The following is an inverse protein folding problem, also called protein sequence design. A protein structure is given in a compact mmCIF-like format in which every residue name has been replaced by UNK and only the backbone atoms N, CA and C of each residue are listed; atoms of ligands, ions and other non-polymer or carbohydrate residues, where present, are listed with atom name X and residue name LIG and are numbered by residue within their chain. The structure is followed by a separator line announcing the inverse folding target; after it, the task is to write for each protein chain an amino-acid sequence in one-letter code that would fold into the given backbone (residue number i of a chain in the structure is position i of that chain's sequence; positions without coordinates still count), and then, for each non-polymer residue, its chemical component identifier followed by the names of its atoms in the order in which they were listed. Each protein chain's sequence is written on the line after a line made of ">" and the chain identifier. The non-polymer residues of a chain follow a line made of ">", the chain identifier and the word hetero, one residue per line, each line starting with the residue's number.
data_IF_462286182139
#
_entry.id   IF_462286182139
#
_cell.length_a   1.000
_cell.length_b   1.000
_cell.length_c   1.000
_cell.angle_alpha   90.00
_cell.angle_beta   90.00
_cell.angle_gamma   90.00
#
_symmetry.space_group_name_H-M   'P 1'
#
loop_
_entity.id
_entity.type
_entity.pdbx_description
1 polymer ?
#
# COMPACT_ATOMS: atom_id res chain seq x y z
N UNK A 1 -30.10 -5.46 -29.67
CA UNK A 1 -29.25 -4.89 -30.15
C UNK A 1 -27.84 -5.56 -28.79
N UNK A 2 -26.95 -6.42 -28.82
CA UNK A 2 -25.96 -6.27 -27.53
C UNK A 2 -24.74 -5.36 -28.17
N UNK A 3 -24.27 -4.88 -26.94
CA UNK A 3 -22.90 -3.93 -26.85
C UNK A 3 -21.89 -5.30 -26.75
N UNK A 4 -20.46 -5.20 -27.25
CA UNK A 4 -19.76 -5.12 -27.21
C UNK A 4 -18.85 -4.27 -26.16
N UNK A 5 -18.66 -5.16 -25.26
CA UNK A 5 -17.99 -4.48 -23.58
C UNK A 5 -16.23 -4.12 -24.07
N UNK A 6 -15.74 -4.72 -24.61
CA UNK A 6 -14.31 -4.21 -24.98
C UNK A 6 -13.95 -3.48 -25.82
N UNK A 7 -15.34 -2.92 -26.94
CA UNK A 7 -14.61 -2.35 -28.24
C UNK A 7 -15.92 -1.27 -28.88
N UNK A 8 -17.08 -1.45 -27.58
CA UNK A 8 -18.24 -1.11 -27.68
C UNK A 8 -18.97 -1.10 -29.24
N UNK A 9 -18.61 -1.58 -30.36
CA UNK A 9 -19.85 -2.04 -31.86
C UNK A 9 -20.87 -2.81 -31.33
N UNK A 10 -21.40 -2.45 -31.66
CA UNK A 10 -22.87 -3.18 -31.88
C UNK A 10 -22.79 -4.52 -32.66
N UNK A 11 -23.42 -5.40 -31.80
CA UNK A 11 -23.25 -6.60 -32.41
C UNK A 11 -24.59 -7.06 -32.96
N UNK A 12 -24.30 -7.54 -34.10
CA UNK A 12 -25.71 -7.65 -35.03
C UNK A 12 -26.28 -9.06 -35.42
N UNK A 13 -25.09 -10.00 -34.77
CA UNK A 13 -25.32 -11.71 -34.31
C UNK A 13 -25.79 -12.15 -33.36
N UNK A 14 -25.77 -13.46 -32.56
CA UNK A 14 -25.69 -13.80 -31.59
C UNK A 14 -23.87 -13.64 -31.13
N UNK A 15 -24.23 -12.98 -29.79
CA UNK A 15 -23.07 -12.36 -29.18
C UNK A 15 -22.52 -13.44 -28.92
N UNK A 16 -20.79 -13.38 -28.73
CA UNK A 16 -19.91 -14.44 -28.26
C UNK A 16 -20.04 -13.98 -27.02
N UNK A 17 -20.52 -15.02 -26.22
CA UNK A 17 -20.72 -14.60 -24.20
C UNK A 17 -19.69 -15.66 -23.49
N UNK A 18 -19.38 -15.40 -22.35
CA UNK A 18 -18.55 -16.13 -21.39
C UNK A 18 -19.40 -17.07 -21.33
N UNK A 19 -18.86 -18.24 -21.82
CA UNK A 19 -19.69 -19.45 -21.67
C UNK A 19 -19.85 -20.00 -19.99
N UNK A 20 -19.52 -19.22 -18.88
CA UNK A 20 -19.81 -19.35 -17.54
C UNK A 20 -20.38 -18.99 -17.36
N UNK A 21 -20.23 -17.50 -17.20
CA UNK A 21 -21.30 -16.63 -16.47
C UNK A 21 -22.60 -16.11 -17.31
N UNK A 22 -22.44 -15.80 -18.90
CA UNK A 22 -23.10 -15.32 -19.71
C UNK A 22 -23.44 -13.90 -19.86
N UNK A 23 -22.80 -13.07 -18.59
CA UNK A 23 -23.02 -11.82 -18.49
C UNK A 23 -22.13 -10.69 -19.23
N UNK A 24 -21.28 -10.99 -19.62
CA UNK A 24 -20.70 -9.91 -20.60
C UNK A 24 -21.08 -10.65 -22.60
N UNK A 25 -20.99 -9.62 -23.12
CA UNK A 25 -21.29 -9.85 -24.81
C UNK A 25 -19.97 -9.31 -25.37
N UNK A 26 -19.20 -9.86 -26.49
CA UNK A 26 -18.41 -9.56 -27.32
C UNK A 26 -18.72 -9.60 -29.00
N UNK A 27 -18.43 -9.03 -29.68
CA UNK A 27 -18.40 -8.91 -31.28
C UNK A 27 -17.62 -10.25 -31.70
N UNK A 28 -16.71 -10.74 -31.02
CA UNK A 28 -15.57 -11.80 -31.45
C UNK A 28 -14.62 -12.45 -30.35
N UNK A 29 -14.30 -13.44 -30.21
CA UNK A 29 -13.46 -14.45 -29.65
C UNK A 29 -12.78 -13.17 -29.03
N UNK A 30 -11.93 -13.05 -30.41
CA UNK A 30 -10.62 -11.65 -29.71
C UNK A 30 -10.93 -10.71 -28.96
N UNK A 31 -12.06 -10.28 -28.73
CA UNK A 31 -12.75 -9.18 -28.19
C UNK A 31 -12.60 -9.87 -26.36
N UNK A 32 -13.47 -11.48 -26.30
CA UNK A 32 -13.54 -12.05 -25.18
C UNK A 32 -12.34 -12.01 -24.48
N UNK A 33 -11.23 -12.57 -25.45
CA UNK A 33 -10.03 -13.01 -24.71
C UNK A 33 -9.10 -11.90 -24.28
N UNK A 34 -8.73 -10.74 -25.28
CA UNK A 34 -8.63 -9.58 -24.59
C UNK A 34 -8.86 -9.30 -23.49
N UNK A 35 -10.61 -9.07 -22.90
CA UNK A 35 -10.99 -8.45 -21.96
C UNK A 35 -11.05 -9.78 -20.47
N UNK A 36 -10.48 -10.98 -20.74
CA UNK A 36 -10.20 -11.70 -19.86
C UNK A 36 -9.58 -11.28 -18.52
N UNK A 37 -8.07 -10.23 -18.80
CA UNK A 37 -8.04 -10.07 -17.51
C UNK A 37 -8.54 -9.33 -17.04
N UNK A 38 -9.83 -8.50 -17.48
CA UNK A 38 -10.53 -7.40 -16.06
C UNK A 38 -11.90 -8.42 -16.21
N UNK A 39 -13.04 -9.32 -16.90
CA UNK A 39 -13.72 -10.31 -16.52
C UNK A 39 -13.75 -10.71 -15.83
N UNK A 40 -12.42 -11.46 -15.35
CA UNK A 40 -12.04 -12.50 -14.67
C UNK A 40 -12.43 -12.30 -13.02
N UNK A 41 -12.50 -10.96 -12.65
CA UNK A 41 -12.70 -10.24 -11.49
C UNK A 41 -14.51 -10.35 -11.31
N UNK A 42 -15.34 -10.37 -12.04
CA UNK A 42 -16.67 -10.21 -11.95
C UNK A 42 -17.26 -11.45 -11.99
N UNK A 43 -16.06 -12.37 -12.34
CA UNK A 43 -16.80 -13.73 -13.29
C UNK A 43 -17.20 -14.53 -12.22
N UNK A 44 -17.87 -14.73 -11.34
CA UNK A 44 -18.47 -15.83 -10.38
C UNK A 44 -18.23 -17.54 -10.27
N UNK A 45 -17.77 -17.51 -11.84
CA UNK A 45 -17.43 -18.86 -11.94
C UNK A 45 -16.41 -19.77 -11.90
N UNK A 46 -14.97 -18.73 -11.22
CA UNK A 46 -13.85 -19.61 -11.02
C UNK A 46 -13.34 -19.77 -9.37
N UNK A 47 -12.89 -20.39 -9.04
CA UNK A 47 -11.71 -20.64 -7.66
C UNK A 47 -11.09 -19.43 -7.58
N UNK A 48 -10.07 -19.22 -6.43
CA UNK A 48 -9.18 -18.40 -6.06
C UNK A 48 -8.62 -17.73 -7.58
N UNK A 49 -8.23 -16.45 -7.81
CA UNK A 49 -7.71 -15.86 -8.69
C UNK A 49 -6.59 -16.14 -8.63
N UNK A 50 -5.48 -16.72 -9.95
CA UNK A 50 -4.22 -16.60 -9.64
C UNK A 50 -3.48 -15.38 -9.73
N UNK A 51 -2.42 -14.98 -9.03
CA UNK A 51 -1.71 -14.16 -9.01
C UNK A 51 -0.88 -13.49 -9.94
N UNK A 52 -1.09 -14.05 -11.46
CA UNK A 52 -0.90 -13.60 -12.54
C UNK A 52 -2.04 -12.94 -13.26
N UNK A 53 -3.49 -12.95 -13.20
CA UNK A 53 -3.82 -11.97 -13.56
C UNK A 53 -4.06 -10.75 -12.83
N UNK A 54 -3.73 -10.54 -11.68
CA UNK A 54 -3.59 -9.21 -11.22
C UNK A 54 -2.62 -8.30 -11.32
N UNK A 55 -1.24 -9.15 -12.25
CA UNK A 55 -0.30 -8.33 -12.69
C UNK A 55 -0.92 -7.84 -14.16
N UNK A 56 -1.27 -9.17 -15.11
CA UNK A 56 -1.82 -8.75 -15.73
C UNK A 56 -3.05 -7.95 -15.91
N UNK A 57 -3.86 -7.55 -15.07
CA UNK A 57 -4.75 -6.17 -14.96
C UNK A 57 -4.16 -4.96 -14.68
N UNK A 58 -3.16 -4.89 -14.26
CA UNK A 58 -2.12 -3.76 -13.74
C UNK A 58 -1.33 -3.08 -14.78
N UNK A 59 -0.55 -4.30 -15.76
CA UNK A 59 0.33 -4.06 -16.60
C UNK A 59 -0.95 -3.44 -18.04
N UNK A 60 -2.07 -3.99 -18.33
CA UNK A 60 -3.31 -3.32 -19.08
C UNK A 60 -3.53 -2.02 -18.57
N UNK A 61 -3.93 -1.87 -17.31
CA UNK A 61 -3.89 -0.53 -16.88
C UNK A 61 -2.75 0.47 -16.59
N UNK A 62 -1.66 -0.12 -17.22
CA UNK A 62 -0.30 1.04 -16.90
C UNK A 62 0.10 1.31 -15.85
N UNK A 63 -0.42 0.51 -14.53
CA UNK A 63 -0.23 0.78 -13.49
C UNK A 63 0.28 -0.30 -12.49
N UNK A 64 1.67 0.08 -11.52
CA UNK A 64 2.43 -0.91 -10.85
C UNK A 64 1.16 -2.08 -10.35
N UNK A 65 1.37 -3.26 -9.91
CA UNK A 65 0.91 -3.90 -9.30
C UNK A 65 0.58 -3.58 -8.02
N UNK A 66 -0.48 -3.86 -7.33
CA UNK A 66 -0.64 -3.43 -5.48
C UNK A 66 -1.05 -4.46 -5.05
N UNK A 67 -1.40 -5.39 -5.58
CA UNK A 67 -1.60 -6.64 -5.17
C UNK A 67 -0.04 -7.55 -4.51
N UNK A 68 -0.20 -7.95 -2.92
CA UNK A 68 0.93 -8.01 -2.25
C UNK A 68 0.90 -9.07 -2.69
N UNK A 69 0.06 -10.62 -3.15
CA UNK A 69 0.83 -11.88 -3.27
C UNK A 69 1.63 -11.24 -5.12
N UNK A 70 1.04 -11.27 -5.44
CA UNK A 70 1.50 -11.00 -7.05
C UNK A 70 2.80 -10.15 -6.68
N UNK A 71 3.14 -9.07 -5.85
CA UNK A 71 3.92 -8.54 -6.07
C UNK A 71 5.15 -9.11 -5.51
N UNK A 72 4.98 -10.24 -4.86
CA UNK A 72 5.95 -11.32 -3.97
C UNK A 72 6.41 -12.22 -5.34
N UNK A 73 5.11 -13.21 -5.92
CA UNK A 73 5.35 -13.70 -6.39
C UNK A 73 6.12 -13.46 -7.93
N UNK A 74 5.86 -12.23 -8.58
CA UNK A 74 6.09 -11.75 -9.47
C UNK A 74 7.97 -10.98 -9.91
N UNK A 75 8.28 -10.87 -7.99
CA UNK A 75 9.74 -9.94 -7.99
C UNK A 75 9.60 -8.47 -7.68
N UNK A 76 8.49 -8.04 -7.56
CA UNK A 76 8.07 -6.48 -6.90
C UNK A 76 8.45 -6.43 -6.03
N UNK A 77 8.02 -6.97 -4.84
CA UNK A 77 8.88 -6.52 -3.47
C UNK A 77 10.35 -7.08 -3.85
N UNK A 78 11.05 -7.52 -4.69
CA UNK A 78 12.52 -7.74 -4.58
C UNK A 78 13.14 -6.62 -4.76
N UNK A 79 12.47 -6.28 -6.46
CA UNK A 79 13.28 -4.99 -7.02
C UNK A 79 13.13 -4.04 -6.57
N UNK A 80 11.88 -3.73 -5.64
CA UNK A 80 12.03 -2.55 -5.28
C UNK A 80 12.63 -2.63 -3.90
N UNK A 81 13.66 -3.75 -3.31
CA UNK A 81 14.44 -3.42 -2.06
C UNK A 81 15.30 -3.54 -2.88
N UNK A 82 15.94 -4.05 -4.14
CA UNK A 82 16.97 -4.15 -4.90
C UNK A 82 17.25 -2.45 -5.23
N UNK A 83 16.38 -2.05 -6.22
CA UNK A 83 16.39 -0.49 -7.13
C UNK A 83 15.45 0.23 -6.66
N UNK A 84 14.29 0.27 -5.54
CA UNK A 84 13.40 1.34 -5.52
C UNK A 84 12.55 1.28 -6.75
N UNK A 85 11.82 2.42 -6.81
CA UNK A 85 10.39 2.81 -7.36
C UNK A 85 11.55 2.70 -9.27
N UNK A 86 12.52 2.70 -9.33
CA UNK A 86 12.60 3.20 -10.39
C UNK A 86 12.76 1.27 -11.01
N UNK A 87 13.10 0.47 -10.43
CA UNK A 87 13.35 -1.26 -10.78
C UNK A 87 11.92 -1.42 -11.12
N UNK A 88 10.93 -0.88 -9.92
CA UNK A 88 8.94 -1.53 -10.12
C UNK A 88 9.04 -1.21 -11.21
N UNK A 89 9.52 0.19 -12.19
CA UNK A 89 9.10 0.95 -13.18
C UNK A 89 9.78 -0.02 -14.28
N UNK A 90 10.73 -0.30 -14.33
CA UNK A 90 11.42 -1.38 -14.94
C UNK A 90 10.93 -2.63 -15.15
N UNK A 91 10.65 -3.24 -14.15
CA UNK A 91 10.02 -4.45 -14.29
C UNK A 91 8.70 -4.63 -14.38
N UNK A 92 8.02 -3.90 -13.86
CA UNK A 92 6.33 -3.31 -14.62
C UNK A 92 6.20 -3.19 -16.23
N UNK A 93 7.19 -2.74 -16.68
CA UNK A 93 7.62 -2.53 -18.16
C UNK A 93 7.81 -3.58 -18.94
N UNK A 94 8.81 -4.58 -18.24
CA UNK A 94 8.93 -5.92 -18.72
C UNK A 94 7.48 -6.65 -18.90
N UNK A 95 7.05 -7.16 -17.45
CA UNK A 95 5.65 -7.88 -17.20
C UNK A 95 4.40 -6.93 -18.64
N UNK A 96 4.59 -5.86 -18.97
CA UNK A 96 4.12 -5.38 -19.95
C UNK A 96 4.12 -5.79 -21.38
N UNK A 97 5.34 -5.57 -21.97
CA UNK A 97 5.67 -6.20 -22.55
C UNK A 97 5.32 -7.73 -23.35
N UNK A 98 5.35 -8.57 -22.27
CA UNK A 98 4.96 -9.78 -22.14
C UNK A 98 3.38 -9.86 -22.61
N UNK A 99 3.01 -9.34 -21.66
CA UNK A 99 1.00 -9.20 -21.11
C UNK A 99 0.47 -8.91 -22.29
N UNK A 100 0.91 -7.73 -22.56
CA UNK A 100 0.34 -6.95 -23.24
C UNK A 100 0.33 -6.15 -24.70
N UNK A 101 1.57 -6.65 -24.75
CA UNK A 101 2.51 -6.65 -26.53
C UNK A 101 2.45 -7.60 -27.35
N UNK A 102 3.19 -8.67 -26.89
CA UNK A 102 3.26 -9.86 -27.18
C UNK A 102 2.34 -10.83 -26.26
N UNK A 103 1.30 -10.54 -26.15
CA UNK A 103 0.00 -11.12 -25.85
C UNK A 103 0.40 -12.60 -25.46
N UNK A 104 1.31 -12.59 -24.16
CA UNK A 104 1.38 -13.79 -23.30
C UNK A 104 0.14 -14.14 -22.13
N UNK A 105 -0.46 -15.27 -22.66
CA UNK A 105 -1.62 -15.38 -21.79
C UNK A 105 -1.25 -15.39 -20.10
N UNK A 106 -1.65 -14.61 -19.00
CA UNK A 106 -1.70 -14.82 -17.42
C UNK A 106 -1.73 -16.55 -17.15
N UNK A 107 -2.53 -17.28 -17.48
CA UNK A 107 -2.26 -18.91 -16.94
C UNK A 107 -0.84 -19.45 -17.57
N UNK A 108 -0.41 -18.99 -18.46
CA UNK A 108 1.33 -19.26 -19.18
C UNK A 108 1.84 -18.58 -18.23
N UNK A 109 1.72 -17.18 -17.92
CA UNK A 109 2.83 -16.63 -16.96
C UNK A 109 2.76 -17.25 -15.92
N UNK A 110 1.71 -17.51 -15.47
CA UNK A 110 1.94 -18.49 -14.08
C UNK A 110 2.29 -19.94 -14.46
N UNK A 111 2.10 -20.41 -15.14
CA UNK A 111 2.79 -21.89 -15.04
C UNK A 111 4.12 -21.51 -15.41
N UNK A 112 5.27 -20.43 -16.05
CA UNK A 112 6.45 -20.42 -16.00
C UNK A 112 6.96 -20.29 -14.24
N UNK A 113 6.28 -18.93 -13.43
CA UNK A 113 6.39 -18.90 -12.28
C UNK A 113 6.08 -20.33 -11.23
N UNK A 114 5.19 -21.25 -11.57
CA UNK A 114 5.03 -22.34 -11.05
C UNK A 114 6.09 -23.61 -11.03
N UNK A 115 6.90 -23.59 -12.34
CA UNK A 115 8.14 -24.18 -12.80
C UNK A 115 9.41 -23.26 -12.32
N UNK A 116 8.96 -22.38 -12.00
CA UNK A 116 10.28 -22.15 -11.49
C UNK A 116 10.99 -21.10 -12.14
N UNK A 117 10.85 -21.47 -13.64
CA UNK A 117 10.99 -20.91 -14.93
C UNK A 117 11.50 -19.78 -15.73
N UNK A 118 10.65 -18.42 -15.08
CA UNK A 118 10.28 -17.25 -15.18
C UNK A 118 11.33 -16.82 -16.16
N UNK A 119 12.82 -16.58 -15.99
CA UNK A 119 13.73 -16.13 -16.22
C UNK A 119 14.30 -16.65 -17.90
N UNK A 120 14.03 -17.94 -18.21
CA UNK A 120 14.37 -18.66 -19.10
C UNK A 120 12.80 -18.36 -19.86
N UNK A 121 11.59 -18.69 -20.08
CA UNK A 121 11.07 -18.12 -20.66
C UNK A 121 10.42 -16.51 -21.02
N UNK A 122 11.18 -16.01 -20.11
CA UNK A 122 11.37 -14.49 -20.90
C UNK A 122 12.27 -13.98 -21.54
N UNK A 123 13.56 -14.79 -21.63
CA UNK A 123 14.76 -14.84 -21.92
C UNK A 123 14.22 -15.28 -23.54
N UNK A 124 13.66 -16.23 -23.59
CA UNK A 124 13.22 -17.45 -24.58
C UNK A 124 12.38 -15.78 -25.40
N UNK A 125 11.31 -15.66 -24.89
CA UNK A 125 10.20 -14.66 -25.85
C UNK A 125 11.12 -13.43 -26.27
N UNK A 126 11.83 -12.39 -25.05
CA UNK A 126 11.94 -11.50 -26.20
C UNK A 126 13.33 -12.06 -27.30
N UNK A 127 14.00 -12.94 -26.61
CA UNK A 127 14.98 -13.75 -28.24
C UNK A 127 13.91 -13.61 -29.70
N UNK A 128 13.00 -13.95 -29.67
CA UNK A 128 11.69 -13.89 -30.81
C UNK A 128 11.86 -12.35 -31.47
N UNK A 129 12.31 -11.63 -30.65
CA UNK A 129 12.02 -10.11 -31.60
C UNK A 129 12.98 -9.68 -31.40
N UNK A 130 13.43 -8.62 -32.87
CA UNK A 130 14.98 -8.38 -33.47
C UNK A 130 15.26 -7.82 -32.31
N UNK A 131 16.30 -7.64 -32.39
CA UNK A 131 17.34 -6.78 -31.46
C UNK A 131 16.98 -5.14 -31.00
N UNK A 132 16.87 -4.53 -32.07
CA UNK A 132 15.99 -2.86 -32.03
C UNK A 132 14.69 -2.93 -31.67
N UNK A 133 13.88 -4.44 -31.64
CA UNK A 133 12.81 -4.24 -30.91
C UNK A 133 12.69 -4.65 -29.41
N UNK A 134 13.59 -4.90 -28.73
CA UNK A 134 13.44 -5.78 -27.46
C UNK A 134 13.17 -4.62 -26.67
N UNK A 135 13.66 -3.47 -26.52
CA UNK A 135 13.31 -2.37 -25.71
C UNK A 135 14.27 -2.10 -24.09
N UNK A 136 14.25 -0.93 -23.68
CA UNK A 136 15.02 -0.72 -22.66
C UNK A 136 14.87 -1.88 -21.10
N UNK A 137 13.55 -1.84 -21.02
CA UNK A 137 13.17 -2.74 -20.51
C UNK A 137 13.68 -3.96 -20.07
N UNK A 138 13.83 -4.93 -21.50
CA UNK A 138 14.42 -6.19 -21.52
C UNK A 138 16.13 -5.94 -21.23
N UNK A 139 16.73 -4.87 -21.94
CA UNK A 139 18.24 -4.62 -21.91
C UNK A 139 18.36 -4.47 -20.26
N UNK A 140 17.37 -3.89 -19.37
CA UNK A 140 17.74 -3.68 -17.61
C UNK A 140 17.34 -5.21 -17.45
N UNK A 141 16.66 -6.20 -17.76
CA UNK A 141 16.28 -7.16 -17.13
C UNK A 141 17.36 -8.58 -17.16
N UNK A 142 18.17 -7.94 -18.09
CA UNK A 142 19.32 -9.07 -18.35
C UNK A 142 20.21 -8.92 -17.39
N UNK A 143 20.83 -7.15 -17.14
CA UNK A 143 21.12 -7.30 -16.01
C UNK A 143 20.83 -7.45 -14.66
N UNK A 144 19.42 -8.09 -14.68
CA UNK A 144 18.75 -7.97 -13.16
C UNK A 144 17.91 -9.26 -13.09
N UNK A 145 18.42 -10.44 -13.69
CA UNK A 145 17.49 -11.69 -13.79
C UNK A 145 17.09 -12.28 -13.02
N UNK A 146 18.71 -11.96 -11.41
CA UNK A 146 18.21 -12.10 -10.37
C UNK A 146 17.25 -11.93 -9.17
N UNK A 147 16.43 -10.91 -10.20
CA UNK A 147 14.95 -10.59 -9.35
C UNK A 147 14.24 -11.63 -9.28
N UNK A 148 14.07 -12.58 -10.56
CA UNK A 148 13.28 -13.45 -11.06
C UNK A 148 13.67 -14.67 -10.83
N UNK A 149 15.02 -15.15 -10.42
CA UNK A 149 15.13 -16.25 -10.12
C UNK A 149 16.69 -16.41 -8.90
N UNK A 150 16.00 -16.81 -7.93
CA UNK A 150 17.22 -16.83 -6.94
C UNK A 150 18.80 -17.97 -6.73
N UNK A 151 18.15 -18.62 -7.78
CA UNK A 151 19.48 -19.41 -8.46
C UNK A 151 20.59 -18.51 -9.46
N UNK A 152 20.05 -17.97 -9.93
CA UNK A 152 21.17 -16.77 -10.60
C UNK A 152 21.14 -15.83 -9.11
N UNK A 153 22.58 -16.19 -8.95
CA UNK A 153 23.03 -15.21 -8.13
C UNK A 153 22.96 -13.91 -8.59
N UNK A 154 21.98 -12.54 -8.43
CA UNK A 154 22.37 -11.63 -8.00
C UNK A 154 23.96 -12.12 -7.26
N UNK A 155 24.89 -11.43 -7.32
CA UNK A 155 25.67 -10.74 -6.22
C UNK A 155 25.18 -10.45 -5.40
N UNK A 156 24.93 -11.28 -4.46
CA UNK A 156 24.01 -10.48 -3.26
C UNK A 156 25.01 -9.57 -2.81
N UNK A 157 26.45 -9.68 -2.52
CA UNK A 157 27.41 -9.11 -2.57
C UNK A 157 27.16 -7.46 -3.41
N UNK A 158 26.88 -7.12 -4.47
CA UNK A 158 26.37 -6.28 -5.20
C UNK A 158 24.76 -5.40 -4.95
N UNK A 159 23.85 -6.44 -4.04
CA UNK A 159 22.95 -6.15 -3.69
C UNK A 159 22.82 -5.34 -2.54
N UNK A 160 23.58 -6.19 -1.46
CA UNK A 160 24.07 -5.85 0.17
C UNK A 160 24.85 -4.45 -0.32
N UNK A 161 26.05 -4.76 -1.36
CA UNK A 161 26.98 -3.04 -1.05
C UNK A 161 26.21 -2.10 -1.50
N UNK A 162 25.25 -2.20 -2.42
CA UNK A 162 23.99 -1.34 -2.72
C UNK A 162 22.96 -0.63 -1.65
N UNK A 163 22.27 -1.62 -0.79
CA UNK A 163 21.99 -1.32 0.20
C UNK A 163 22.72 -0.94 1.12
N UNK A 164 23.89 -1.25 2.03
CA UNK A 164 24.90 -0.75 2.47
C UNK A 164 25.50 0.66 2.40
N UNK A 165 25.58 0.78 0.93
CA UNK A 165 26.05 2.46 0.62
C UNK A 165 24.68 3.32 0.48
N UNK A 166 23.29 3.12 0.44
CA UNK A 166 22.70 3.91 1.00
C UNK A 166 22.42 3.91 2.29
N UNK A 167 22.69 3.19 2.92
CA UNK A 167 22.53 3.26 4.70
C UNK A 167 23.88 3.75 5.05
N UNK A 168 24.91 3.53 4.72
CA UNK A 168 26.30 4.83 4.75
C UNK A 168 26.15 6.19 4.25
N UNK A 169 25.30 6.66 3.16
CA UNK A 169 24.72 7.98 2.47
C UNK A 169 23.69 8.71 3.58
N UNK A 170 22.72 7.65 3.82
CA UNK A 170 22.04 8.50 5.60
C UNK A 170 22.17 8.46 6.44
N UNK A 171 22.90 7.32 6.77
CA UNK A 171 23.92 7.75 8.39
C UNK A 171 24.91 9.08 7.96
N UNK A 172 25.45 9.19 6.90
CA UNK A 172 26.54 11.17 6.80
C UNK A 172 25.90 11.39 7.38
N UNK A 173 24.10 11.78 7.32
CA UNK A 173 23.44 12.83 8.13
C UNK A 173 23.11 13.39 9.43
N UNK A 174 23.35 11.70 9.92
CA UNK A 174 23.53 11.28 11.51
C UNK A 174 25.15 12.15 11.75
N UNK A 175 25.84 11.41 11.61
CA UNK A 175 27.07 11.99 12.09
C UNK A 175 28.33 12.54 11.48
N UNK A 176 28.02 12.80 10.43
CA UNK A 176 28.63 13.95 9.06
C UNK A 176 29.54 13.13 8.25
N UNK A 177 29.55 13.95 7.06
CA UNK A 177 30.02 13.14 5.77
C UNK A 177 31.63 12.57 6.47
N UNK A 178 32.91 13.17 7.05
CA UNK A 178 33.73 12.20 7.61
C UNK A 178 33.58 11.41 8.29
N UNK A 179 32.69 11.17 8.88
CA UNK A 179 32.94 9.68 9.43
C UNK A 179 32.54 8.29 8.55
N UNK A 180 33.23 6.89 8.54
CA UNK A 180 33.01 6.62 7.46
C UNK A 180 32.32 4.85 8.74
N UNK A 181 31.10 4.89 9.17
CA UNK A 181 31.26 3.48 9.89
C UNK A 181 30.63 2.44 9.15
N UNK A 182 31.42 1.14 9.62
CA UNK A 182 31.01 -0.10 8.65
C UNK A 182 29.20 -0.12 8.77
N UNK A 183 28.26 -0.78 7.86
CA UNK A 183 27.12 -0.81 7.73
C UNK A 183 26.71 -1.69 8.98
N UNK A 184 27.47 -2.70 9.52
CA UNK A 184 27.02 -3.75 10.27
C UNK A 184 27.01 -2.35 11.58
N UNK A 185 27.76 -1.52 11.79
CA UNK A 185 27.91 -0.71 13.11
C UNK A 185 27.37 0.00 12.98
N UNK A 186 26.82 0.64 11.76
CA UNK A 186 25.57 1.78 11.36
C UNK A 186 24.27 0.87 11.96
N UNK A 187 24.03 -0.49 11.70
CA UNK A 187 22.66 -0.99 12.28
C UNK A 187 22.78 -1.20 13.55
N UNK A 188 23.31 -1.43 14.31
CA UNK A 188 24.25 -1.99 16.25
C UNK A 188 23.76 -0.32 16.49
N UNK A 189 24.09 1.02 16.06
CA UNK A 189 23.95 1.95 16.50
C UNK A 189 22.61 2.24 16.15
N UNK A 190 21.62 2.46 15.40
CA UNK A 190 20.48 2.23 14.83
C UNK A 190 19.36 1.54 15.92
N UNK A 191 20.15 0.70 16.23
CA UNK A 191 19.24 -0.23 17.33
C UNK A 191 18.80 -0.14 18.03
N UNK A 192 19.60 0.94 18.87
CA UNK A 192 20.19 1.77 20.23
C UNK A 192 18.98 3.33 20.03
N UNK A 193 18.29 3.88 18.89
CA UNK A 193 17.65 4.80 18.70
C UNK A 193 16.22 4.58 18.99
N UNK A 194 15.71 5.43 19.71
CA UNK A 194 13.81 5.28 20.03
C UNK A 194 13.77 4.82 18.30
N UNK A 195 12.13 4.20 18.74
CA UNK A 195 11.26 3.62 17.49
C UNK A 195 10.87 4.70 16.47
N UNK A 196 11.10 5.77 17.13
CA UNK A 196 10.90 7.22 16.07
C UNK A 196 11.71 7.86 15.37
N UNK A 197 12.96 7.49 15.67
CA UNK A 197 13.78 8.21 15.40
C UNK A 197 14.65 6.83 14.87
N UNK A 198 14.33 5.67 14.90
CA UNK A 198 14.64 4.83 13.82
C UNK A 198 13.49 4.88 12.35
N UNK A 199 12.94 5.41 13.00
CA UNK A 199 11.52 5.42 11.71
C UNK A 199 12.13 6.43 11.28
N UNK A 200 13.02 7.36 11.46
CA UNK A 200 13.27 8.41 10.56
C UNK A 200 14.21 8.69 9.85
N UNK A 201 14.97 7.70 10.55
CA UNK A 201 16.31 7.48 10.08
C UNK A 201 16.31 5.90 8.50
N UNK A 202 15.41 5.23 9.12
CA UNK A 202 14.24 4.83 7.40
C UNK A 202 13.58 5.69 6.51
N UNK A 203 13.52 6.72 7.11
CA UNK A 203 13.07 7.70 6.09
C UNK A 203 13.83 7.64 4.83
N UNK A 204 15.41 8.53 5.64
CA UNK A 204 16.20 9.12 4.70
C UNK A 204 17.13 8.11 4.06
N UNK A 205 17.03 6.99 4.61
CA UNK A 205 17.41 5.82 3.49
C UNK A 205 16.62 5.77 2.25
N UNK A 206 15.27 5.58 2.41
CA UNK A 206 13.96 5.16 1.61
C UNK A 206 14.05 6.46 0.79
N UNK A 207 14.34 7.53 0.98
CA UNK A 207 14.32 9.26 0.62
C UNK A 207 15.21 9.11 -0.54
N UNK A 208 16.86 8.50 -0.28
CA UNK A 208 17.39 8.48 -0.87
C UNK A 208 17.64 7.24 -1.75
N UNK A 209 17.14 6.43 -1.73
CA UNK A 209 16.83 5.18 -2.69
C UNK A 209 15.67 5.56 -3.80
N UNK A 210 14.71 6.49 -3.85
CA UNK A 210 13.92 6.99 -4.77
C UNK A 210 12.37 5.99 -4.15
N UNK A 211 12.92 5.21 -2.99
CA UNK A 211 11.59 4.73 -2.78
C UNK A 211 10.54 5.11 -1.87
N UNK A 212 9.41 4.85 -1.93
CA UNK A 212 7.99 5.24 -1.85
C UNK A 212 7.07 4.54 -0.45
N UNK A 213 6.80 5.29 0.36
CA UNK A 213 6.29 4.51 1.19
C UNK A 213 4.35 4.16 0.57
N UNK A 214 4.38 2.90 0.79
CA UNK A 214 3.24 2.81 0.72
C UNK A 214 1.74 2.46 2.19
N UNK A 215 0.59 1.88 1.71
CA UNK A 215 0.12 1.65 2.48
C UNK A 215 0.30 0.91 3.59
N UNK A 216 0.54 -0.60 3.14
CA UNK A 216 1.20 -1.47 4.26
C UNK A 216 2.33 -1.25 5.07
N UNK A 217 2.50 0.30 5.20
CA UNK A 217 3.50 0.76 5.97
C UNK A 217 3.77 1.49 6.68
N UNK A 218 4.42 1.23 8.05
CA UNK A 218 4.16 1.79 9.21
C UNK A 218 4.57 3.23 8.88
N UNK A 219 5.19 3.65 8.00
CA UNK A 219 6.11 5.20 7.97
C UNK A 219 4.78 5.78 6.95
N UNK A 220 3.88 4.80 6.27
CA UNK A 220 3.05 5.76 5.62
C UNK A 220 2.03 6.63 6.08
N UNK A 221 2.06 6.26 7.56
CA UNK A 221 1.22 7.17 8.72
C UNK A 221 2.16 7.88 9.40
N UNK A 222 3.12 7.14 9.91
CA UNK A 222 4.17 8.23 10.78
C UNK A 222 4.51 9.27 9.66
N UNK A 223 4.79 9.38 8.80
CA UNK A 223 5.34 10.61 7.75
C UNK A 223 4.02 11.50 6.99
N UNK A 224 2.58 10.99 7.27
CA UNK A 224 1.59 11.71 7.03
C UNK A 224 1.54 11.53 5.13
N UNK A 225 2.15 10.53 5.07
CA UNK A 225 1.60 9.96 3.20
C UNK A 225 -0.03 9.83 3.11
N UNK A 226 -0.05 9.29 3.91
CA UNK A 226 -1.80 8.66 3.93
C UNK A 226 -2.57 10.24 3.83
N UNK A 227 -1.94 11.41 4.17
CA UNK A 227 -2.88 12.47 4.10
C UNK A 227 -3.03 12.79 2.40
N UNK A 228 -2.25 12.03 1.38
CA UNK A 228 -2.20 12.54 0.07
C UNK A 228 -3.65 11.92 -0.46
N UNK A 229 -4.22 12.71 -1.39
CA UNK A 229 -5.65 12.48 -2.00
C UNK A 229 -4.88 11.64 -3.44
N UNK A 230 -3.75 11.87 -3.84
CA UNK A 230 -3.40 11.28 -5.39
C UNK A 230 -2.01 10.57 -5.37
N UNK A 231 -1.60 10.05 -6.15
CA UNK A 231 -0.35 9.91 -6.97
C UNK A 231 0.74 10.84 -7.21
N UNK A 232 -0.27 11.90 -7.79
CA UNK A 232 0.83 13.26 -7.89
C UNK A 232 0.82 13.85 -6.39
N UNK A 233 -0.08 13.91 -5.43
CA UNK A 233 0.16 15.14 -4.13
C UNK A 233 1.25 14.02 -3.47
N UNK A 234 1.20 12.80 -3.21
CA UNK A 234 2.23 11.39 -2.61
C UNK A 234 3.75 11.82 -3.23
N UNK A 235 3.58 11.84 -5.03
CA UNK A 235 5.22 12.72 -5.30
C UNK A 235 5.64 13.84 -4.60
N UNK A 236 4.40 14.91 -5.03
CA UNK A 236 4.96 16.04 -4.41
C UNK A 236 5.71 16.00 -2.89
N UNK A 237 4.76 15.25 -1.79
CA UNK A 237 5.07 15.23 -0.82
C UNK A 237 6.74 14.77 -0.30
N UNK A 238 6.69 13.55 -1.39
CA UNK A 238 7.90 13.01 -1.41
C UNK A 238 9.22 13.64 -1.98
N UNK A 239 8.83 14.31 -2.90
CA UNK A 239 10.26 15.11 -3.27
C UNK A 239 10.38 16.37 -1.72
N UNK A 240 9.00 17.08 -1.35
CA UNK A 240 9.40 17.67 -0.45
C UNK A 240 9.98 17.30 0.99
N UNK A 241 9.77 16.04 1.10
CA UNK A 241 10.81 15.72 2.33
C UNK A 241 12.34 15.35 1.74
N UNK A 242 12.66 15.07 0.73
CA UNK A 242 13.51 14.77 0.18
C UNK A 242 14.68 15.91 0.42
N UNK A 243 13.78 17.36 0.12
CA UNK A 243 14.46 18.87 -0.20
C UNK A 243 14.54 18.83 1.20
N UNK A 244 13.56 18.80 2.02
CA UNK A 244 13.89 18.79 3.54
C UNK A 244 14.92 18.38 4.28
N UNK A 245 15.21 16.97 4.05
CA UNK A 245 16.39 16.50 4.76
C UNK A 245 17.97 16.85 3.94
N UNK A 246 17.94 17.75 3.08
CA UNK A 246 18.79 18.14 2.76
C UNK A 246 19.39 20.12 3.14
N UNK A 247 17.93 20.49 3.78
CA UNK A 247 17.93 21.73 4.40
C UNK A 247 17.98 21.89 6.18
N UNK A 248 17.66 20.48 6.59
CA UNK A 248 17.80 20.64 8.07
C UNK A 248 18.63 19.31 8.60
N UNK A 249 19.19 19.44 9.79
CA UNK A 249 20.21 18.41 10.50
C UNK A 249 18.79 16.94 10.65
N UNK A 250 20.09 16.08 10.97
CA UNK A 250 18.79 14.85 11.50
C UNK A 250 18.23 15.18 12.80
N UNK A 251 18.77 15.76 13.55
CA UNK A 251 18.56 16.21 14.95
C UNK A 251 17.83 17.30 14.87
N UNK A 252 17.29 17.89 14.12
CA UNK A 252 16.14 18.82 14.24
C UNK A 252 15.36 18.10 13.57
N UNK A 253 15.06 17.46 12.55
CA UNK A 253 14.38 16.45 11.99
C UNK A 253 13.22 15.40 12.86
N UNK A 254 14.18 14.74 13.44
CA UNK A 254 13.90 14.28 14.42
C UNK A 254 13.23 14.70 15.36
N UNK A 255 13.71 15.85 16.37
CA UNK A 255 12.67 16.89 16.97
C UNK A 255 11.79 16.99 16.29
N UNK A 256 11.75 17.52 15.36
CA UNK A 256 9.98 18.09 14.76
C UNK A 256 9.22 17.10 14.53
N UNK A 257 9.65 15.63 14.54
CA UNK A 257 8.64 14.53 14.36
C UNK A 257 8.22 14.26 15.89
N UNK A 258 9.18 14.11 17.32
CA UNK A 258 8.92 14.27 18.12
C UNK A 258 7.92 15.20 18.64
N UNK A 259 8.13 16.02 18.41
CA UNK A 259 7.38 17.34 18.51
C UNK A 259 5.72 18.05 17.80
N UNK A 260 6.13 16.95 16.71
CA UNK A 260 4.52 17.11 15.66
C UNK A 260 4.77 18.45 15.07
N UNK A 261 5.93 18.94 14.92
CA UNK A 261 6.04 20.04 13.99
C UNK A 261 6.66 20.20 12.52
N UNK A 262 6.90 18.96 11.89
CA UNK A 262 7.07 18.51 10.75
C UNK A 262 6.15 19.92 9.83
N UNK A 263 5.04 20.26 9.74
CA UNK A 263 4.69 21.23 8.44
C UNK A 263 5.32 22.20 9.22
N UNK A 264 5.67 23.25 10.26
CA UNK A 264 6.60 24.28 10.84
C UNK A 264 7.75 24.24 10.00
N UNK A 265 8.58 22.82 10.11
CA UNK A 265 9.88 22.60 9.41
C UNK A 265 9.65 22.97 8.14
N UNK A 266 8.83 22.43 7.23
CA UNK A 266 8.10 22.65 5.99
C UNK A 266 8.25 24.13 5.38
N UNK A 267 7.70 25.38 6.11
CA UNK A 267 7.27 26.61 6.47
C UNK A 267 8.71 27.17 6.41
N UNK A 268 9.42 26.84 7.37
CA UNK A 268 10.57 27.21 7.71
C UNK A 268 11.79 27.27 6.70
N UNK A 269 11.48 26.59 6.12
CA UNK A 269 12.71 25.97 4.80
C UNK A 269 12.04 25.82 3.60
N UNK A 270 11.08 27.09 3.73
CA UNK A 270 10.27 27.42 2.53
C UNK A 270 9.69 26.74 0.95
N UNK A 271 9.45 25.30 1.91
CA UNK A 271 8.67 24.43 0.97
C UNK A 271 7.69 23.75 0.64
N UNK A 272 6.78 23.85 0.08
CA UNK A 272 5.69 24.04 -0.35
C UNK A 272 5.14 21.84 0.14
N UNK A 273 3.78 21.99 0.58
CA UNK A 273 3.39 20.70 1.64
C UNK A 273 2.18 20.82 0.34
N UNK A 274 2.07 19.54 -0.01
CA UNK A 274 0.53 19.11 -1.03
C UNK A 274 -0.51 18.81 0.21
N UNK A 275 -1.43 19.12 -0.33
CA UNK A 275 -3.03 18.55 0.55
C UNK A 275 -2.54 19.06 2.25
N UNK A 276 -2.10 20.54 2.27
CA UNK A 276 -1.74 21.52 3.36
C UNK A 276 -2.62 21.06 4.34
N UNK A 277 -3.59 20.95 4.47
CA UNK A 277 -4.71 20.78 5.73
C UNK A 277 -5.09 19.51 5.91
N UNK A 278 -4.61 18.32 5.63
CA UNK A 278 -4.59 16.87 5.95
C UNK A 278 -3.34 16.82 6.66
N UNK A 279 -2.26 16.77 5.39
CA UNK A 279 -0.74 17.10 6.14
C UNK A 279 -0.61 17.66 7.43
N UNK A 280 -1.16 19.07 7.55
CA UNK A 280 -1.08 19.45 8.96
C UNK A 280 -1.76 18.50 10.24
N UNK A 281 -2.68 18.16 9.50
CA UNK A 281 -3.67 17.09 10.62
C UNK A 281 -2.85 16.26 11.10
N UNK A 282 -2.71 15.80 10.29
CA UNK A 282 -1.89 14.39 10.43
C UNK A 282 -0.50 14.60 11.43
N UNK A 283 0.13 15.74 11.01
CA UNK A 283 1.41 15.70 10.97
C UNK A 283 1.23 17.01 12.80
N UNK A 284 0.80 17.20 12.92
CA UNK A 284 1.00 18.25 13.90
C UNK A 284 -0.79 18.26 15.27
N UNK A 285 -1.31 17.06 15.27
CA UNK A 285 -2.42 16.13 15.74
C UNK A 285 -1.70 16.05 17.19
N UNK A 286 -2.60 16.88 18.70
CA UNK A 286 -1.56 16.49 19.40
C UNK A 286 -2.25 15.27 20.44
N UNK A 287 -3.82 14.87 19.67
CA UNK A 287 -3.54 13.53 20.32
C UNK A 287 -3.11 12.00 19.63
N UNK A 288 -2.20 12.57 19.27
CA UNK A 288 -1.31 10.97 17.86
C UNK A 288 -2.19 11.15 16.73
N UNK A 289 -2.73 9.89 16.37
CA UNK A 289 -2.90 9.72 14.86
C UNK A 289 -4.16 9.55 15.06
N UNK A 290 -5.57 10.58 14.68
CA UNK A 290 -6.78 9.79 14.31
C UNK A 290 -6.99 8.79 14.29
N UNK A 291 -7.86 8.23 14.67
CA UNK A 291 -8.26 6.52 13.85
C UNK A 291 -9.07 6.68 12.60
N UNK A 292 -9.31 7.56 11.67
CA UNK A 292 -9.80 7.91 10.45
C UNK A 292 -8.73 7.70 9.65
N UNK A 293 -7.42 8.25 9.87
CA UNK A 293 -6.16 8.27 8.89
C UNK A 293 -5.51 6.44 9.39
N UNK A 294 -6.01 5.85 10.20
CA UNK A 294 -5.88 4.45 10.59
C UNK A 294 -6.72 3.27 9.91
N UNK A 295 -8.55 4.02 9.53
CA UNK A 295 -9.40 3.55 9.13
C UNK A 295 -8.68 3.41 7.37
N UNK A 296 -8.42 4.76 7.11
CA UNK A 296 -7.91 4.74 5.71
C UNK A 296 -7.07 4.05 4.89
N UNK A 297 -5.73 3.65 6.17
CA UNK A 297 -4.76 3.17 5.87
C UNK A 297 -4.88 2.06 5.83
N UNK A 298 -6.08 1.50 6.37
CA UNK A 298 -6.64 -0.22 6.63
C UNK A 298 -7.33 -0.61 5.28
N UNK A 299 -8.20 0.55 5.29
CA UNK A 299 -9.59 0.44 3.62
C UNK A 299 -8.47 0.58 2.33
N UNK A 300 -7.05 1.26 2.23
CA UNK A 300 -6.05 1.22 0.92
C UNK A 300 -5.14 0.09 1.07
N UNK A 301 -4.89 -0.52 2.12
CA UNK A 301 -4.29 -1.80 2.41
C UNK A 301 -5.14 -2.75 1.48
N UNK A 302 -6.39 -2.76 1.95
CA UNK A 302 -7.03 -4.57 1.20
C UNK A 302 -7.81 -3.55 -0.11
N UNK A 303 -7.96 -2.67 -0.43
CA UNK A 303 -8.05 -2.24 -1.73
C UNK A 303 -6.61 -2.80 -2.73
N UNK A 304 -5.46 -2.23 -2.36
CA UNK A 304 -4.58 -2.62 -2.93
C UNK A 304 -4.54 -4.49 -2.62
N UNK A 305 -4.75 -5.10 -1.94
CA UNK A 305 -4.28 -6.62 -1.33
C UNK A 305 -5.51 -7.16 -2.70
N UNK A 306 -6.86 -7.16 -3.36
CA UNK A 306 -7.76 -7.46 -4.31
C UNK A 306 -7.92 -8.79 -3.47
N UNK A 307 -8.88 -8.37 -2.61
CA UNK A 307 -10.09 -9.36 -2.16
C UNK A 307 -9.39 -11.39 -2.30
N UNK A 308 -8.47 -11.39 -1.54
CA UNK A 308 -7.84 -13.01 -1.32
C UNK A 308 -8.90 -13.54 -0.43
N UNK A 309 -9.44 -14.46 -0.86
CA UNK A 309 -9.92 -15.26 0.74
C UNK A 309 -8.38 -15.75 1.61
N UNK A 310 -8.65 -15.54 3.03
CA UNK A 310 -7.75 -15.00 3.89
C UNK A 310 -6.69 -14.48 3.99
N UNK A 311 -6.25 -13.61 3.41
CA UNK A 311 -5.72 -12.52 4.01
C UNK A 311 -6.07 -11.21 5.05
N UNK A 312 -5.79 -11.70 6.13
CA UNK A 312 -5.82 -11.04 7.34
C UNK A 312 -5.05 -9.79 7.22
N UNK A 313 -5.76 -8.70 6.85
CA UNK A 313 -5.03 -7.00 7.24
C UNK A 313 -5.34 -6.52 8.42
N UNK A 314 -4.64 -6.67 9.76
CA UNK A 314 -5.06 -6.57 11.31
C UNK A 314 -5.24 -5.13 11.03
N UNK A 315 -6.21 -4.70 11.77
CA UNK A 315 -7.10 -3.18 11.57
C UNK A 315 -6.99 -2.52 12.63
N UNK A 316 -6.08 -1.15 13.15
CA UNK A 316 -5.65 -0.67 14.46
C UNK A 316 -6.46 -0.27 15.20
N UNK A 317 -6.44 -1.14 16.26
CA UNK A 317 -7.23 -0.66 17.54
C UNK A 317 -8.02 0.49 17.69
N UNK A 318 -7.58 1.33 17.37
CA UNK A 318 -8.68 2.32 17.64
C UNK A 318 -9.80 2.92 16.35
N UNK A 319 -9.00 2.33 15.54
CA UNK A 319 -10.50 2.25 14.43
C UNK A 319 -11.46 0.84 14.49
N UNK A 320 -10.57 0.00 15.13
CA UNK A 320 -11.87 -0.71 15.50
C UNK A 320 -12.87 -0.59 16.18
N UNK A 321 -12.45 0.43 17.56
CA UNK A 321 -13.20 0.96 18.67
C UNK A 321 -14.11 1.76 17.50
N UNK A 322 -13.79 3.12 17.05
CA UNK A 322 -14.23 4.12 16.52
C UNK A 322 -14.83 3.86 15.49
N UNK A 323 -14.97 3.07 14.87
CA UNK A 323 -15.67 2.58 13.29
C UNK A 323 -16.61 1.34 13.34
N UNK A 324 -16.88 0.87 14.86
CA UNK A 324 -17.93 -0.30 14.54
C UNK A 324 -17.86 -1.61 14.52
N UNK A 325 -15.98 -1.74 14.41
CA UNK A 325 -15.97 -3.17 13.82
C UNK A 325 -15.66 -3.90 15.57
N UNK A 326 -15.41 -3.71 16.77
CA UNK A 326 -15.65 -4.17 17.87
C UNK A 326 -16.73 -5.11 17.63
N UNK A 327 -18.07 -4.27 17.37
CA UNK A 327 -19.16 -5.22 17.62
C UNK A 327 -19.79 -5.92 16.55
N UNK A 328 -19.00 -6.25 15.04
CA UNK A 328 -18.78 -7.48 14.34
C UNK A 328 -19.16 -8.58 15.42
N UNK A 329 -20.17 -9.27 14.81
CA UNK A 329 -20.06 -10.86 15.70
C UNK A 329 -19.48 -11.73 14.71
N UNK A 330 -19.36 -11.62 13.17
CA UNK A 330 -18.52 -12.64 12.01
C UNK A 330 -18.18 -12.03 11.09
N UNK A 331 -17.33 -12.69 10.46
CA UNK A 331 -16.57 -12.28 9.28
C UNK A 331 -17.26 -11.67 8.17
N UNK A 332 -18.57 -12.12 8.28
CA UNK A 332 -19.74 -11.42 7.22
C UNK A 332 -20.00 -9.96 7.72
N UNK A 333 -20.59 -9.24 8.79
CA UNK A 333 -20.38 -7.83 9.49
C UNK A 333 -19.23 -7.41 8.64
N UNK A 334 -17.74 -8.09 9.44
CA UNK A 334 -16.88 -7.49 9.09
C UNK A 334 -16.64 -6.88 7.36
N UNK A 335 -16.77 -7.84 6.92
CA UNK A 335 -16.71 -7.14 5.00
C UNK A 335 -17.63 -6.83 4.57
N UNK A 336 -18.57 -6.21 5.54
CA UNK A 336 -19.96 -5.24 5.12
C UNK A 336 -19.40 -4.31 5.63
N UNK A 337 -18.60 -3.82 6.71
CA UNK A 337 -18.06 -2.23 6.86
C UNK A 337 -17.12 -2.24 6.21
N UNK A 338 -16.09 -3.46 5.75
CA UNK A 338 -14.98 -3.33 4.50
C UNK A 338 -15.32 -2.49 3.32
N UNK A 339 -16.46 -3.13 3.17
CA UNK A 339 -17.37 -2.80 1.72
C UNK A 339 -17.58 -1.28 1.79
N UNK A 340 -17.73 -0.99 3.00
CA UNK A 340 -18.87 0.83 3.26
C UNK A 340 -17.44 1.59 3.42
N UNK A 341 -16.85 1.20 3.97
CA UNK A 341 -15.70 2.21 4.07
C UNK A 341 -14.47 1.98 3.23
N UNK A 342 -14.61 1.24 2.13
CA UNK A 342 -14.13 1.31 0.76
C UNK A 342 -14.76 2.17 -0.12
N UNK A 343 -16.02 2.20 -0.35
CA UNK A 343 -17.06 3.09 -0.73
C UNK A 343 -16.59 4.41 -0.49
N UNK A 344 -16.92 4.31 0.80
CA UNK A 344 -16.51 5.74 1.88
C UNK A 344 -15.52 6.52 0.83
N UNK A 345 -14.55 6.17 1.18
CA UNK A 345 -12.90 6.68 0.97
C UNK A 345 -12.51 6.88 -0.47
N UNK A 346 -13.87 6.09 -1.26
CA UNK A 346 -13.70 6.17 -2.98
C UNK A 346 -14.27 7.51 -3.54
N UNK A 347 -14.89 7.80 -2.19
CA UNK A 347 -16.00 9.07 -2.86
C UNK A 347 -15.38 10.50 -2.63
N UNK A 348 -14.77 11.43 -3.59
CA UNK A 348 -14.06 12.61 -3.26
C UNK A 348 -14.54 13.87 -2.43
N UNK A 349 -15.84 13.44 -2.16
CA UNK A 349 -16.51 14.27 -0.94
C UNK A 349 -15.99 14.00 0.85
N UNK A 350 -15.53 12.63 0.16
CA UNK A 350 -14.78 12.33 1.72
C UNK A 350 -13.70 13.15 2.69
N UNK A 351 -14.49 14.06 3.97
CA UNK A 351 -13.16 14.38 4.43
C UNK A 351 -12.99 13.27 5.87
N UNK A 352 -11.46 12.77 5.73
CA UNK A 352 -10.99 11.76 7.10
C UNK A 352 -11.15 12.38 7.62
N UNK A 353 -11.35 13.99 8.22
CA UNK A 353 -10.87 15.00 9.93
C UNK A 353 -12.33 15.11 10.27
N UNK A 354 -13.58 14.92 8.94
CA UNK A 354 -15.17 15.16 9.40
C UNK A 354 -15.25 14.13 10.18
N UNK A 355 -14.84 12.56 9.17
CA UNK A 355 -15.39 11.16 9.87
C UNK A 355 -15.03 10.97 11.12
N UNK A 356 -13.69 11.49 12.03
CA UNK A 356 -13.51 11.51 12.93
C UNK A 356 -14.17 12.39 14.08
N UNK A 357 -14.12 13.70 13.34
CA UNK A 357 -15.09 14.37 14.36
C UNK A 357 -16.42 13.63 14.37
N UNK A 358 -17.16 13.25 13.37
CA UNK A 358 -18.28 12.54 13.41
C UNK A 358 -18.81 11.60 14.30
N UNK A 359 -17.67 10.87 14.56
CA UNK A 359 -17.30 9.44 15.21
C UNK A 359 -16.89 10.21 16.97
N UNK A 360 -16.59 11.15 17.04
CA UNK A 360 -16.00 11.72 18.26
C UNK A 360 -17.52 12.23 18.85
N UNK A 361 -18.57 12.86 18.43
CA UNK A 361 -19.94 12.92 18.35
C UNK A 361 -21.33 12.32 18.26
N UNK A 362 -20.43 10.84 17.88
CA UNK A 362 -21.55 9.60 17.74
C UNK A 362 -22.38 9.79 16.41
N UNK A 363 -22.04 10.33 15.49
CA UNK A 363 -22.72 10.60 14.71
C UNK A 363 -22.25 10.33 13.01
N UNK A 364 -21.64 9.38 13.29
CA UNK A 364 -20.90 8.23 12.16
C UNK A 364 -21.92 8.03 11.22
N UNK A 365 -23.34 7.65 11.48
CA UNK A 365 -24.48 7.52 10.46
C UNK A 365 -25.15 8.25 10.01
N UNK A 366 -24.94 9.81 10.58
CA UNK A 366 -25.72 10.74 9.81
C UNK A 366 -24.58 11.33 8.53
N UNK A 367 -23.20 11.06 9.19
CA UNK A 367 -21.97 11.54 8.22
C UNK A 367 -22.26 10.96 7.39
N UNK A 368 -22.09 9.71 7.25
CA UNK A 368 -22.24 8.52 5.85
C UNK A 368 -23.08 8.69 5.48
N UNK A 369 -24.63 8.68 5.42
CA UNK A 369 -25.78 8.93 4.94
C UNK A 369 -25.82 10.07 4.10
N UNK A 370 -25.23 11.09 4.45
CA UNK A 370 -25.40 12.23 3.81
C UNK A 370 -24.53 12.19 2.85
N UNK A 371 -23.21 11.91 2.65
CA UNK A 371 -21.96 11.69 1.60
C UNK A 371 -22.43 10.74 0.89
N UNK A 372 -23.10 9.41 0.95
CA UNK A 372 -22.98 8.37 0.09
C UNK A 372 -24.59 8.04 0.79
N UNK A 373 -25.45 8.33 -0.54
CA UNK A 373 -26.92 7.85 -0.40
C UNK A 373 -27.16 6.30 -0.80
N UNK A 374 -25.91 5.90 -1.29
CA UNK A 374 -26.41 4.66 -1.89
C UNK A 374 -26.28 3.41 -1.12
N UNK A 375 -25.88 3.32 0.03
CA UNK A 375 -25.63 2.70 1.24
C UNK A 375 -26.09 2.49 2.19
N UNK A 376 -27.45 3.80 2.04
CA UNK A 376 -28.21 4.31 3.47
C UNK A 376 -28.79 3.53 3.89
N UNK A 377 -29.78 1.95 2.77
CA UNK A 377 -30.28 1.40 4.28
C UNK A 377 -29.41 0.16 4.96
N UNK A 378 -28.34 -0.37 4.43
CA UNK A 378 -27.55 -0.87 5.11
C UNK A 378 -26.89 -0.34 6.39
N UNK A 379 -26.39 1.13 6.14
CA UNK A 379 -25.73 1.67 7.40
C UNK A 379 -26.63 2.16 8.57
N UNK A 380 -27.94 2.28 8.21
CA UNK A 380 -28.68 2.62 9.24
C UNK A 380 -29.31 1.10 9.92
N UNK A 381 -29.24 -0.44 9.22
CA UNK A 381 -29.52 -1.51 10.42
C UNK A 381 -28.25 -1.86 10.75
N UNK A 382 -26.82 -1.66 10.74
CA UNK A 382 -25.75 -1.83 11.36
C UNK A 382 -25.67 -0.68 12.65
N UNK A 383 -25.75 0.02 11.96
CA UNK A 383 -25.15 1.45 12.79
C UNK A 383 -26.30 1.87 13.93
N UNK A 384 -27.55 1.48 13.53
CA UNK A 384 -28.44 1.20 14.95
C UNK A 384 -28.22 0.27 16.05
N UNK A 385 -28.09 -0.94 14.97
CA UNK A 385 -27.42 -2.28 16.24
C UNK A 385 -26.34 -2.11 16.93
N UNK A 386 -25.25 -1.00 16.65
CA UNK A 386 -24.57 -0.68 17.67
C UNK A 386 -24.84 0.55 18.76
N UNK A 387 -25.80 1.67 18.21
CA UNK A 387 -26.95 2.26 19.53
C UNK A 387 -27.57 1.82 20.21
N UNK A 388 -28.05 0.30 19.91
CA UNK A 388 -29.26 0.01 20.54
C UNK A 388 -28.29 -0.63 21.96
N UNK A 389 -26.96 -1.33 21.43
CA UNK A 389 -26.05 -1.85 22.13
C UNK A 389 -24.81 -1.32 22.98
N UNK A 390 -24.83 -0.02 22.61
CA UNK A 390 -24.00 0.74 23.53
C UNK A 390 -24.67 1.40 24.89
N UNK A 391 -25.90 1.31 24.58
CA UNK A 391 -26.84 1.42 25.74
C UNK A 391 -27.01 0.03 26.70
N UNK A 392 -26.83 -1.05 26.17
CA UNK A 392 -27.11 -2.56 27.08
C UNK A 392 -26.01 -2.41 27.99
N UNK A 393 -24.55 -2.08 27.14
CA UNK A 393 -23.87 -1.86 27.73
C UNK A 393 -23.16 -0.95 29.07
N UNK A 394 -23.82 0.10 28.86
CA UNK A 394 -23.47 1.70 29.54
C UNK A 394 -24.10 1.28 30.65
N UNK A 395 -24.36 0.64 31.77
CA UNK A 395 -24.34 1.01 33.09
C UNK A 395 -23.67 1.92 33.56
N UNK A 396 -23.76 3.41 34.58
CA UNK A 396 -23.71 4.88 34.41
C UNK A 396 -21.93 5.37 34.71
N UNK A 397 -21.35 5.16 33.43
CA UNK A 397 -19.79 5.90 33.55
C UNK A 397 -19.94 7.24 32.57
N UNK A 398 -19.41 8.27 33.45
CA UNK A 398 -19.61 9.67 32.79
C UNK A 398 -18.07 9.86 31.75
N UNK A 399 -18.05 9.88 30.45
CA UNK A 399 -17.49 10.31 29.35
C UNK A 399 -16.71 11.55 29.56
N UNK A 400 -15.00 11.29 29.94
CA UNK A 400 -14.15 12.59 30.42
C UNK A 400 -14.29 13.04 31.33
N UNK A 401 -13.28 12.12 32.10
CA UNK A 401 -12.57 12.70 33.17
C UNK A 401 -10.93 12.83 32.64
N UNK A 402 -10.07 13.92 33.20
CA UNK A 402 -8.95 14.32 32.98
C UNK A 402 -8.13 13.33 32.70
N UNK A 403 -7.71 12.05 31.70
CA UNK A 403 -6.20 11.27 31.52
C UNK A 403 -4.83 11.88 31.98
N UNK A 404 -5.34 11.79 33.30
CA UNK A 404 -3.50 12.40 33.55
C UNK A 404 -2.94 10.42 34.06
N UNK A 405 -1.33 10.48 33.01
CA UNK A 405 -1.17 9.34 33.86
C UNK A 405 0.27 9.17 34.60
N UNK A 406 -0.41 9.05 35.82
CA UNK A 406 0.50 8.98 36.98
C UNK A 406 1.33 7.54 36.97
N UNK A 407 2.49 8.07 35.96
CA UNK A 407 3.27 6.82 36.87
C UNK A 407 4.04 6.93 38.29
N UNK A 408 3.86 5.82 39.07
CA UNK A 408 4.84 5.90 40.15
C UNK A 408 5.14 3.80 39.95
N UNK A 409 5.79 3.26 40.33
CA UNK A 409 6.51 2.06 40.29
C UNK A 409 5.42 0.93 40.41
N UNK A 410 5.21 -0.28 39.79
CA UNK A 410 5.60 -1.60 40.79
C UNK A 410 6.49 -2.68 39.77
N UNK A 411 7.76 -3.19 39.91
CA UNK A 411 8.41 -3.75 39.51
C UNK A 411 7.57 -4.87 39.50
N UNK A 412 8.48 -6.07 38.55
CA UNK A 412 7.78 -7.41 38.94
C UNK A 412 7.45 -8.33 37.48
N UNK A 413 8.41 -8.74 36.86
CA UNK A 413 8.14 -9.93 36.56
C UNK A 413 7.04 -10.46 36.11
N UNK A 414 6.76 -10.57 34.95
CA UNK A 414 7.02 -12.08 33.75
C UNK A 414 6.21 -11.29 32.38
N UNK A 415 7.44 -12.76 31.49
CA UNK A 415 6.83 -12.52 30.34
C UNK A 415 5.72 -13.37 30.07
N UNK A 416 5.34 -12.89 28.77
CA UNK A 416 5.14 -13.53 27.18
C UNK A 416 4.44 -12.06 26.38
N UNK A 417 5.35 -11.95 25.18
CA UNK A 417 4.26 -11.32 24.13
C UNK A 417 5.78 -11.18 22.99
N UNK A 418 4.98 -11.94 22.12
CA UNK A 418 6.07 -12.41 21.45
C UNK A 418 6.19 -11.67 19.52
N UNK A 419 7.43 -11.15 19.86
CA UNK A 419 8.01 -10.12 18.80
C UNK A 419 8.31 -10.73 17.39
N UNK A 420 7.31 -10.59 16.87
CA UNK A 420 7.84 -10.58 15.25
C UNK A 420 9.15 -9.73 15.08
N UNK A 421 10.07 -10.10 15.75
CA UNK A 421 11.59 -9.76 14.79
C UNK A 421 11.65 -10.00 13.53
N UNK A 422 12.07 -8.70 12.46
CA UNK A 422 12.06 -9.08 11.66
C UNK A 422 13.40 -9.48 11.73
N UNK A 423 13.99 -10.10 10.89
CA UNK A 423 15.34 -10.78 10.57
C UNK A 423 15.81 -9.64 9.38
N UNK A 424 16.85 -8.85 9.84
CA UNK A 424 17.52 -8.23 8.73
C UNK A 424 18.60 -9.66 9.12
N UNK A 425 18.30 -10.50 7.72
CA UNK A 425 19.35 -11.48 7.86
C UNK A 425 19.19 -12.54 6.49
N UNK A 426 20.06 -12.22 5.73
CA UNK A 426 19.81 -13.30 4.49
C UNK A 426 19.32 -13.01 3.28
#
# INVERSE_FOLDING_TARGET
>A
MHTCVRCDATVASTPVTCPRCKNFSYCSTKCQSSHVPFHIFDCKAKGPIDTAYYLARACYASKIPQHRQTRVDYGFERVVRAHGHHGEVMLCGLYRGLLAIMEIEPEKLAQWRVEGRLVEHINAQFATLPRDHRGGYYAWFLDNQHILDRTLSSSQDVQQAAANQRLQAAWAFVVGPSQRDSAKTIRKRVAEFSPLDQACFSLYVNLLSDWRYGPSMEGWIIFGFVATTSATSETELHRGYRELIGRCTFQEFCGACRARTIPALFDRHGIATPDSRYFRDIMSFAGGVRSSWSLKQYVEQRAGLGIFPGSVVPIHITAVYDFGYIYCRDSREVRMLDDLYVALFRNPDVDPIALFEACQKDIVLDYVTKVDYKHTYFVRYHIRGLETRYETISGPFTPYGPYKPSYKGLSGTNSHGALNSFPLGL
#
